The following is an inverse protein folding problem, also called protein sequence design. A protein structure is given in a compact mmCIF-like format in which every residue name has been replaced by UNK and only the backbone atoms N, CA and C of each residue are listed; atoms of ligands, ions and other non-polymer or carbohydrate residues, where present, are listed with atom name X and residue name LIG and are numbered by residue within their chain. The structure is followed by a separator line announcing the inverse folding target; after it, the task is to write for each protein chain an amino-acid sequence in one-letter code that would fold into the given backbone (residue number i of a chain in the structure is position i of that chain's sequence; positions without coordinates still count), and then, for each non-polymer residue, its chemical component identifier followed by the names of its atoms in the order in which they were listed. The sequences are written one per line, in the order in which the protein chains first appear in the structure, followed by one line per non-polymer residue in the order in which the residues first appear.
data_IF_706279820493
#
_entry.id   IF_706279820493
#
_cell.length_a   1.000
_cell.length_b   1.000
_cell.length_c   1.000
_cell.angle_alpha   90.00
_cell.angle_beta   90.00
_cell.angle_gamma   90.00
#
_symmetry.space_group_name_H-M   'P 1'
#
loop_
_entity.id
_entity.type
_entity.pdbx_description
1 polymer ?
#
# COMPACT_ATOMS: atom_id res chain seq x y z
N UNK A 1 -3.27 -13.94 14.15
CA UNK A 1 -4.17 -13.94 13.78
C UNK A 1 -4.60 -13.52 12.61
N UNK A 2 -2.98 -12.84 11.42
CA UNK A 2 -3.01 -12.24 10.62
C UNK A 2 -2.63 -13.23 9.36
N UNK A 3 -3.31 -13.68 8.43
CA UNK A 3 -2.61 -14.52 7.60
C UNK A 3 -1.36 -14.63 7.09
N UNK A 4 -0.73 -15.85 7.40
CA UNK A 4 0.98 -15.92 6.31
C UNK A 4 0.38 -15.86 5.05
N UNK A 5 1.72 -15.47 3.94
CA UNK A 5 1.49 -15.99 3.01
C UNK A 5 1.50 -17.36 2.66
N UNK A 6 2.29 -17.92 3.50
CA UNK A 6 1.65 -19.48 3.89
C UNK A 6 2.31 -20.24 5.02
N UNK A 7 1.85 -21.87 5.61
CA UNK A 7 2.28 -21.98 6.28
C UNK A 7 4.01 -22.26 6.63
N UNK A 8 4.07 -22.87 5.22
CA UNK A 8 5.98 -23.08 5.57
C UNK A 8 6.55 -21.75 5.16
N UNK A 9 7.67 -21.49 6.23
CA UNK A 9 8.53 -20.63 6.50
C UNK A 9 9.66 -20.08 5.42
N UNK A 10 9.96 -21.41 4.16
CA UNK A 10 10.93 -21.37 3.35
C UNK A 10 10.17 -20.80 2.11
N UNK A 11 10.46 -19.93 1.08
CA UNK A 11 9.37 -19.40 -0.19
C UNK A 11 10.09 -18.24 -0.24
N UNK A 12 10.09 -18.25 -2.05
CA UNK A 12 10.56 -17.00 -2.20
C UNK A 12 10.13 -16.80 -3.74
N UNK A 13 9.56 -16.01 -3.73
CA UNK A 13 8.08 -15.41 -5.31
C UNK A 13 7.83 -14.27 -5.49
N UNK A 14 7.33 -13.61 -4.35
CA UNK A 14 7.28 -12.23 -4.09
C UNK A 14 7.76 -11.49 -2.96
N UNK A 15 6.82 -11.95 -1.92
CA UNK A 15 7.62 -12.09 -0.44
C UNK A 15 8.65 -12.24 -0.60
N UNK A 16 9.92 -12.69 0.03
CA UNK A 16 10.71 -13.51 0.53
C UNK A 16 10.96 -14.57 1.82
N UNK A 17 9.85 -14.01 2.15
CA UNK A 17 9.43 -15.33 3.53
C UNK A 17 8.22 -15.61 3.82
N UNK A 18 8.01 -16.96 3.96
CA UNK A 18 6.70 -16.67 4.06
C UNK A 18 5.35 -16.63 5.03
N UNK A 19 6.54 -16.77 6.07
CA UNK A 19 5.87 -15.66 7.31
C UNK A 19 5.42 -13.95 7.07
N UNK A 20 6.10 -14.01 6.00
CA UNK A 20 5.56 -12.21 5.92
C UNK A 20 3.90 -12.70 5.35
N UNK A 21 3.50 -11.45 5.06
CA UNK A 21 1.50 -11.36 4.59
C UNK A 21 1.86 -10.03 3.91
N UNK A 22 0.73 -10.38 2.86
CA UNK A 22 0.74 -9.70 1.78
C UNK A 22 -1.16 -8.80 1.71
N UNK A 23 -1.57 -7.96 1.23
CA UNK A 23 -2.49 -7.31 0.58
C UNK A 23 -3.28 -8.28 0.21
N UNK A 24 -2.64 -9.12 -1.00
CA UNK A 24 -3.15 -10.28 -1.41
C UNK A 24 -4.15 -11.14 -0.52
N UNK A 25 -3.17 -11.62 0.30
CA UNK A 25 -3.37 -12.83 1.46
C UNK A 25 -4.50 -12.32 2.83
N UNK A 26 -4.95 -11.44 2.63
CA UNK A 26 -5.96 -10.63 3.21
C UNK A 26 -7.17 -10.34 2.29
N UNK A 27 -7.46 -9.72 1.00
CA UNK A 27 -8.18 -10.04 0.05
C UNK A 27 -8.42 -11.70 -0.13
N UNK A 28 -7.70 -12.28 -0.25
CA UNK A 28 -8.49 -13.58 -0.45
C UNK A 28 -8.63 -14.31 1.28
N UNK A 29 -8.46 -13.70 2.34
CA UNK A 29 -8.98 -14.26 3.59
C UNK A 29 -10.42 -13.74 3.52
N UNK A 30 -10.39 -12.11 3.05
CA UNK A 30 -12.28 -11.42 2.85
C UNK A 30 -12.82 -12.49 2.09
N UNK A 31 -12.37 -12.79 0.64
CA UNK A 31 -12.71 -13.62 0.17
C UNK A 31 -13.52 -14.84 0.64
N UNK A 32 -12.61 -15.51 1.57
CA UNK A 32 -12.53 -16.68 2.14
C UNK A 32 -14.48 -16.93 2.90
N UNK A 33 -14.16 -15.67 3.92
CA UNK A 33 -15.57 -15.27 4.72
C UNK A 33 -16.41 -14.85 4.20
N UNK A 34 -16.52 -14.40 2.69
CA UNK A 34 -17.53 -13.74 2.56
C UNK A 34 -18.58 -14.89 1.49
N UNK A 35 -17.79 -16.25 0.87
CA UNK A 35 -17.77 -17.40 0.94
C UNK A 35 -18.50 -18.23 2.07
N UNK A 36 -17.71 -18.00 3.16
CA UNK A 36 -18.18 -18.54 4.50
C UNK A 36 -20.05 -18.24 4.87
N UNK A 37 -19.73 -17.10 4.89
CA UNK A 37 -21.36 -15.92 4.99
C UNK A 37 -22.50 -16.66 4.13
N UNK A 38 -21.78 -17.02 2.85
CA UNK A 38 -23.01 -17.59 1.59
C UNK A 38 -23.02 -18.85 1.92
N UNK A 39 -22.64 -20.13 2.68
CA UNK A 39 -22.55 -21.12 2.94
C UNK A 39 -23.58 -21.39 4.19
N UNK A 40 -23.58 -20.48 4.94
CA UNK A 40 -23.73 -20.67 6.42
C UNK A 40 -24.41 -19.75 6.99
N UNK A 41 -24.98 -18.81 6.32
CA UNK A 41 -25.66 -17.54 6.91
C UNK A 41 -25.18 -16.91 8.52
N UNK A 42 -23.89 -17.13 8.65
CA UNK A 42 -22.74 -16.19 9.48
C UNK A 42 -21.54 -15.77 8.82
N UNK A 43 -22.08 -14.01 8.98
CA UNK A 43 -21.15 -12.93 8.81
C UNK A 43 -19.96 -12.78 9.73
N UNK A 44 -20.01 -13.21 11.04
CA UNK A 44 -19.12 -12.59 11.41
C UNK A 44 -18.17 -12.57 11.17
N UNK A 45 -17.23 -14.02 10.69
CA UNK A 45 -15.29 -14.31 10.64
C UNK A 45 -15.35 -13.17 9.02
N UNK A 46 -16.60 -12.51 8.46
CA UNK A 46 -16.24 -11.38 7.38
C UNK A 46 -15.58 -10.52 7.80
N UNK A 47 -16.35 -9.81 9.16
CA UNK A 47 -15.98 -9.03 9.79
C UNK A 47 -15.22 -8.91 10.49
N UNK A 48 -14.67 -9.98 11.30
CA UNK A 48 -13.59 -10.19 11.74
C UNK A 48 -12.08 -10.47 10.35
N UNK A 49 -12.53 -10.37 9.34
CA UNK A 49 -11.02 -10.58 8.68
C UNK A 49 -11.21 -8.88 8.28
N UNK A 50 -12.03 -8.36 7.85
CA UNK A 50 -11.90 -7.16 7.81
C UNK A 50 -11.45 -5.84 8.77
N UNK A 51 -11.84 -6.52 9.96
CA UNK A 51 -11.23 -5.55 11.13
C UNK A 51 -9.84 -5.58 11.49
N UNK A 52 -9.41 -6.73 11.12
CA UNK A 52 -8.13 -7.10 10.93
C UNK A 52 -7.47 -6.86 10.18
N UNK A 53 -7.53 -6.81 8.87
CA UNK A 53 -6.97 -5.93 7.49
C UNK A 53 -6.66 -4.47 7.95
N UNK A 54 -7.91 -3.88 8.50
CA UNK A 54 -7.91 -2.81 8.69
C UNK A 54 -6.93 -1.73 9.84
N UNK A 55 -7.01 -2.85 10.74
CA UNK A 55 -5.51 -2.86 12.34
C UNK A 55 -4.72 -3.15 11.67
N UNK A 56 -4.19 -3.61 10.85
CA UNK A 56 -2.61 -4.15 10.52
C UNK A 56 -2.23 -4.30 9.51
N UNK A 57 -3.16 -4.03 8.26
CA UNK A 57 -2.68 -3.95 6.65
C UNK A 57 -2.75 -2.40 6.55
N UNK A 58 -3.73 -1.59 7.15
CA UNK A 58 -4.35 -0.08 6.44
C UNK A 58 -2.89 0.36 7.68
N UNK A 59 -1.97 1.44 7.56
CA UNK A 59 -1.33 2.19 8.16
C UNK A 59 -2.27 3.35 8.89
N UNK A 60 -2.14 3.35 10.23
CA UNK A 60 -2.81 4.36 10.88
C UNK A 60 -2.25 5.32 11.05
N UNK A 61 -3.26 6.42 11.53
CA UNK A 61 -2.62 7.50 11.93
C UNK A 61 -1.40 7.72 12.16
N UNK A 62 -0.73 7.15 13.07
CA UNK A 62 0.65 7.08 14.45
C UNK A 62 1.60 7.03 12.78
N UNK A 63 0.98 5.56 11.66
CA UNK A 63 1.99 5.07 11.03
C UNK A 63 2.17 6.24 9.18
N UNK A 64 1.09 6.89 9.33
CA UNK A 64 1.50 8.03 8.12
C UNK A 64 0.89 9.36 8.94
N UNK A 65 1.84 9.95 9.58
CA UNK A 65 1.30 11.38 10.52
C UNK A 65 1.57 12.73 10.00
N UNK A 66 2.20 12.10 8.97
CA UNK A 66 2.40 13.78 8.02
C UNK A 66 1.18 14.05 6.44
N UNK A 67 0.66 13.64 6.68
CA UNK A 67 -0.15 13.52 5.20
C UNK A 67 -0.83 15.14 5.00
N UNK A 68 -0.62 15.77 6.46
CA UNK A 68 -0.65 17.18 6.57
C UNK A 68 -0.24 18.39 5.80
N UNK A 69 1.34 17.55 5.38
CA UNK A 69 2.27 18.18 4.60
C UNK A 69 2.01 18.33 2.79
N UNK A 70 1.26 17.20 2.54
CA UNK A 70 1.05 17.07 1.09
C UNK A 70 1.01 18.23 0.12
N UNK A 71 1.15 18.64 -0.31
CA UNK A 71 0.35 19.74 -1.60
C UNK A 71 0.04 18.87 -3.08
N UNK A 72 -0.87 18.88 -3.19
CA UNK A 72 -1.42 18.32 -4.01
C UNK A 72 -1.07 19.14 -5.92
N UNK A 73 -0.78 20.26 -5.31
CA UNK A 73 -0.23 21.18 -6.61
C UNK A 73 1.27 20.47 -6.87
N UNK A 74 1.79 19.68 -6.44
CA UNK A 74 3.56 19.75 -6.13
C UNK A 74 3.23 18.11 -5.80
N UNK A 75 3.01 17.01 -5.98
CA UNK A 75 2.62 15.81 -5.04
C UNK A 75 3.80 14.67 -4.89
N UNK A 76 5.02 15.01 -5.85
CA UNK A 76 6.10 14.15 -5.93
C UNK A 76 6.69 15.04 -6.58
N UNK A 77 8.25 15.05 -6.11
CA UNK A 77 9.65 15.06 -7.37
C UNK A 77 9.64 13.84 -8.10
N UNK A 78 10.13 14.18 -9.84
CA UNK A 78 10.39 13.21 -10.43
C UNK A 78 12.03 12.58 -10.28
N UNK A 79 12.05 10.59 -10.51
CA UNK A 79 13.42 10.27 -10.43
C UNK A 79 13.11 9.08 -11.40
N UNK A 80 13.63 8.96 -12.20
CA UNK A 80 13.90 8.14 -13.24
C UNK A 80 14.12 6.59 -12.87
N UNK A 81 13.19 5.86 -13.90
CA UNK A 81 13.71 4.38 -13.67
C UNK A 81 14.44 3.86 -14.09
N UNK A 82 15.51 3.45 -13.76
CA UNK A 82 16.36 2.45 -14.71
C UNK A 82 16.58 1.05 -14.54
N UNK A 83 16.87 0.57 -16.06
CA UNK A 83 16.73 -0.86 -16.38
C UNK A 83 16.70 -1.81 -15.11
N UNK A 84 18.14 -1.72 -14.53
CA UNK A 84 18.64 -2.34 -13.67
C UNK A 84 19.33 -1.74 -12.15
N UNK A 85 19.54 -2.98 -11.32
CA UNK A 85 19.19 -2.45 -10.00
C UNK A 85 21.06 -1.78 -9.78
N UNK A 86 21.60 -1.76 -10.29
CA UNK A 86 23.36 -1.06 -10.54
C UNK A 86 23.26 0.04 -10.71
N UNK A 87 22.44 0.51 -11.08
CA UNK A 87 21.89 2.22 -12.01
C UNK A 87 21.49 3.04 -10.84
N UNK A 88 21.16 2.44 -9.23
CA UNK A 88 20.58 2.90 -8.22
C UNK A 88 21.65 3.29 -7.52
N UNK A 89 21.65 4.67 -6.59
CA UNK A 89 20.10 5.23 -6.03
C UNK A 89 19.87 6.37 -7.44
N UNK A 90 18.78 6.60 -7.65
CA UNK A 90 17.76 7.27 -8.90
C UNK A 90 18.13 8.57 -8.98
N UNK A 91 18.50 9.80 -8.90
CA UNK A 91 18.57 11.27 -8.58
C UNK A 91 17.36 11.53 -8.65
N UNK A 92 17.03 12.41 -8.11
CA UNK A 92 15.74 13.50 -7.79
C UNK A 92 15.87 14.24 -8.72
N UNK A 93 14.76 14.79 -9.81
CA UNK A 93 15.33 15.76 -10.74
C UNK A 93 13.66 16.55 -10.56
N UNK A 94 14.41 17.54 -9.94
CA UNK A 94 13.33 18.91 -9.65
C UNK A 94 12.80 19.34 -10.61
N UNK A 95 14.01 19.55 -11.87
CA UNK A 95 13.26 20.41 -13.30
C UNK A 95 12.50 19.77 -13.96
N UNK A 96 11.93 18.25 -13.98
CA UNK A 96 10.93 17.48 -14.47
C UNK A 96 9.76 18.18 -13.66
N UNK A 97 8.72 18.50 -14.77
CA UNK A 97 7.38 19.15 -14.21
C UNK A 97 6.82 17.87 -13.65
N UNK A 98 6.01 17.95 -12.71
CA UNK A 98 4.54 16.87 -12.12
C UNK A 98 3.23 17.42 -12.63
N UNK A 99 2.75 16.65 -12.30
CA UNK A 99 0.89 17.17 -12.71
C UNK A 99 -0.06 17.27 -10.99
N UNK A 100 -0.79 17.79 -11.30
CA UNK A 100 -1.64 18.17 -9.74
C UNK A 100 -2.15 17.02 -9.90
N UNK A 101 -2.26 16.45 -8.49
CA UNK A 101 -3.76 15.73 -7.94
C UNK A 101 -4.82 15.72 -8.20
N UNK A 102 -5.78 15.64 -8.64
CA UNK A 102 -7.26 16.08 -8.50
C UNK A 102 -8.22 15.90 -7.93
N UNK A 103 -7.51 14.51 -6.88
CA UNK A 103 -8.64 13.78 -5.94
C UNK A 103 -8.22 14.02 -4.37
N UNK A 104 -7.30 14.20 -4.07
CA UNK A 104 -6.77 14.03 -3.03
C UNK A 104 -7.81 15.55 -2.13
N UNK A 105 -8.00 16.56 -2.48
CA UNK A 105 -9.21 17.73 -1.72
C UNK A 105 -10.76 16.82 -1.47
N UNK A 106 -11.19 16.28 -2.69
CA UNK A 106 -12.15 15.77 -2.67
C UNK A 106 -12.33 14.78 -1.73
N UNK A 107 -11.47 13.77 -1.52
CA UNK A 107 -11.31 12.82 -0.28
C UNK A 107 -11.16 13.47 0.90
N UNK A 108 -9.99 14.11 0.89
CA UNK A 108 -10.27 14.98 2.53
C UNK A 108 -11.11 15.53 2.91
N UNK A 109 -12.23 16.01 1.65
CA UNK A 109 -13.46 16.93 2.12
C UNK A 109 -14.63 15.77 2.74
N UNK A 110 -14.27 15.10 2.11
CA UNK A 110 -15.59 13.38 1.93
C UNK A 110 -15.50 12.80 3.49
N UNK A 111 -13.66 12.74 3.69
CA UNK A 111 -13.30 12.00 4.79
C UNK A 111 -12.86 12.39 6.12
N UNK A 112 -12.97 13.66 6.13
CA UNK A 112 -12.67 14.66 6.66
C UNK A 112 -11.11 14.05 7.71
N UNK A 113 -10.19 13.46 6.95
CA UNK A 113 -8.47 13.20 7.13
C UNK A 113 -7.35 13.41 6.21
N UNK A 114 -6.60 13.56 5.99
CA UNK A 114 -5.54 13.07 4.76
C UNK A 114 -4.95 12.05 5.13
N UNK A 115 -5.61 11.14 5.93
CA UNK A 115 -4.80 9.77 5.87
C UNK A 115 -5.47 9.13 4.80
N UNK A 116 -4.72 7.79 4.03
CA UNK A 116 -5.01 6.93 3.27
C UNK A 116 -5.67 6.20 3.62
N UNK A 117 -6.73 5.79 3.13
CA UNK A 117 -7.51 4.30 3.73
C UNK A 117 -7.12 3.41 2.57
N UNK A 118 -6.02 2.24 2.30
CA UNK A 118 -5.91 1.69 1.58
C UNK A 118 -4.41 0.54 2.06
N UNK A 119 -4.71 -0.52 1.74
CA UNK A 119 -3.45 -1.34 2.36
C UNK A 119 -2.06 -1.23 1.75
N UNK A 120 -1.44 -1.34 2.83
CA UNK A 120 0.12 -1.47 2.46
C UNK A 120 -0.04 -2.39 1.91
N UNK A 121 0.75 -3.40 1.04
CA UNK A 121 0.85 -4.16 0.18
C UNK A 121 2.16 -5.70 1.13
N UNK A 122 2.90 -5.33 1.57
CA UNK A 122 3.48 -5.88 2.49
C UNK A 122 3.97 -6.12 4.08
N UNK A 123 3.94 -7.17 5.18
CA UNK A 123 4.09 -6.98 6.04
C UNK A 123 4.90 -8.68 6.63
N UNK A 124 5.91 -8.13 7.47
CA UNK A 124 7.24 -8.81 7.93
C UNK A 124 5.91 -9.37 9.69
N UNK A 125 4.91 -10.11 9.47
CA UNK A 125 4.22 -10.29 10.67
C UNK A 125 4.79 -11.40 12.00
N UNK A 126 5.79 -11.77 12.01
CA UNK A 126 6.60 -12.46 13.28
C UNK A 126 7.93 -11.80 13.59
N UNK A 127 8.19 -10.29 12.78
CA UNK A 127 9.03 -9.37 12.66
C UNK A 127 10.68 -10.62 12.60
N UNK A 128 10.58 -10.96 11.83
CA UNK A 128 11.90 -11.97 11.47
C UNK A 128 12.89 -11.25 11.03
N UNK A 129 12.85 -9.78 10.54
CA UNK A 129 13.91 -8.95 10.54
C UNK A 129 14.32 -7.67 11.41
N UNK A 130 13.22 -7.80 12.12
CA UNK A 130 13.91 -7.10 13.43
C UNK A 130 13.11 -5.61 13.08
N UNK A 131 12.63 -5.12 12.14
CA UNK A 131 12.71 -3.54 12.10
C UNK A 131 11.08 -3.29 13.10
N UNK A 132 10.53 -3.86 13.51
CA UNK A 132 9.22 -3.42 14.51
C UNK A 132 8.22 -2.92 14.06
N UNK A 133 7.58 -1.97 14.85
CA UNK A 133 6.36 -0.94 14.60
C UNK A 133 7.35 0.85 14.94
N UNK A 134 7.07 1.22 13.45
CA UNK A 134 7.86 2.53 13.68
C UNK A 134 9.26 2.85 14.16
N UNK A 135 9.85 1.31 13.64
CA UNK A 135 11.25 1.41 13.83
C UNK A 135 11.05 1.13 15.67
N UNK A 136 10.21 0.78 15.96
CA UNK A 136 10.91 -0.32 17.30
C UNK A 136 11.69 -1.24 17.59
N UNK A 137 11.86 -1.63 16.65
CA UNK A 137 12.35 -3.51 16.26
C UNK A 137 11.73 -4.50 16.94
N UNK A 138 10.80 -4.28 17.88
CA UNK A 138 9.90 -5.47 18.69
C UNK A 138 8.80 -5.84 18.44
N UNK A 139 8.00 -4.71 17.72
CA UNK A 139 6.45 -4.45 17.49
C UNK A 139 6.14 -5.49 16.37
N UNK A 140 4.91 -6.41 16.59
CA UNK A 140 4.58 -7.25 15.23
C UNK A 140 2.92 -6.36 14.78
N UNK A 141 2.52 -6.81 13.36
CA UNK A 141 3.47 -6.93 12.10
C UNK A 141 4.23 -5.31 12.41
N UNK A 142 5.26 -5.96 11.22
CA UNK A 142 6.32 -4.90 11.10
C UNK A 142 5.76 -4.24 9.43
N UNK A 143 5.41 -2.97 9.12
CA UNK A 143 5.86 -2.61 8.11
C UNK A 143 6.94 -2.59 7.17
N UNK A 144 6.96 -3.16 6.11
CA UNK A 144 8.34 -3.64 5.51
C UNK A 144 8.06 -3.43 3.64
N UNK A 145 9.31 -3.06 2.95
CA UNK A 145 9.00 -3.13 1.63
C UNK A 145 10.58 -3.66 0.83
N UNK A 146 10.25 -4.05 -0.11
CA UNK A 146 11.47 -4.64 -0.96
C UNK A 146 11.32 -4.08 -2.15
N UNK A 147 10.72 -4.31 -3.09
CA UNK A 147 10.71 -3.50 -4.40
C UNK A 147 11.22 -2.11 -4.81
N UNK A 148 12.31 -1.74 -5.14
CA UNK A 148 12.51 -0.17 -5.53
C UNK A 148 13.58 -0.11 -6.47
N UNK A 149 14.04 -1.05 -7.08
CA UNK A 149 15.08 -1.08 -8.38
C UNK A 149 14.72 -1.72 -9.45
N UNK A 150 13.65 -1.43 -10.07
CA UNK A 150 12.87 -1.59 -11.74
C UNK A 150 13.22 -2.41 -11.58
N UNK A 151 12.82 -2.64 -13.79
CA UNK A 151 12.36 -3.92 -13.94
C UNK A 151 12.87 -5.32 -13.82
N UNK A 152 14.74 -5.26 -13.45
CA UNK A 152 15.61 -6.07 -13.43
C UNK A 152 15.11 -6.23 -11.52
N UNK A 153 15.17 -5.81 -10.61
CA UNK A 153 15.54 -6.46 -9.36
C UNK A 153 13.94 -7.81 -9.14
N UNK A 154 14.70 -8.61 -9.19
CA UNK A 154 14.10 -9.73 -8.67
C UNK A 154 13.67 -10.09 -7.26
N UNK A 155 13.18 -10.87 -6.98
CA UNK A 155 12.65 -11.37 -5.21
C UNK A 155 14.48 -11.38 -4.96
N UNK A 156 15.13 -11.97 -5.71
CA UNK A 156 16.36 -12.36 -5.29
C UNK A 156 17.42 -11.35 -4.72
N UNK A 157 17.23 -10.42 -5.46
CA UNK A 157 17.92 -9.06 -5.50
C UNK A 157 17.90 -7.97 -4.56
N UNK A 158 16.30 -7.87 -4.05
CA UNK A 158 15.80 -6.83 -3.09
C UNK A 158 17.05 -6.48 -1.81
N UNK A 159 16.78 -5.49 -1.22
CA UNK A 159 16.54 -5.00 0.19
C UNK A 159 16.10 -4.98 0.96
N UNK A 160 15.13 -5.65 1.53
CA UNK A 160 14.44 -5.86 2.56
C UNK A 160 14.71 -4.53 3.21
N UNK A 161 13.54 -3.80 3.86
CA UNK A 161 13.30 -2.48 4.33
C UNK A 161 12.32 -1.79 5.14
N UNK A 162 12.48 -1.52 6.53
CA UNK A 162 11.12 -0.82 7.04
C UNK A 162 10.24 0.41 6.38
N UNK A 163 9.12 0.52 6.01
CA UNK A 163 8.45 1.64 5.71
C UNK A 163 8.64 2.58 6.32
N UNK A 164 9.06 2.90 7.97
CA UNK A 164 9.49 3.73 9.03
C UNK A 164 10.68 3.91 8.94
N UNK A 165 11.11 4.65 7.99
CA UNK A 165 12.77 5.08 8.21
C UNK A 165 13.20 6.01 9.56
N UNK A 166 13.76 5.31 10.20
CA UNK A 166 14.29 6.42 11.40
C UNK A 166 15.87 6.49 11.32
N UNK A 167 16.72 5.83 10.28
CA UNK A 167 18.00 5.92 10.06
C UNK A 167 18.73 4.72 11.25
N UNK A 168 18.13 3.40 11.82
CA UNK A 168 18.22 2.77 13.26
C UNK A 168 18.79 1.68 12.41
N UNK A 169 18.77 1.18 11.38
CA UNK A 169 19.28 0.13 10.69
C UNK A 169 19.88 0.59 9.39
N UNK A 170 20.86 0.04 8.12
CA UNK A 170 21.33 0.44 7.27
C UNK A 170 22.22 0.80 7.45
N UNK A 171 22.43 2.27 6.50
CA UNK A 171 23.38 2.68 6.22
C UNK A 171 23.57 4.11 7.16
N UNK A 172 24.26 5.38 6.82
CA UNK A 172 24.30 6.56 7.48
C UNK A 172 22.66 7.46 7.49
N UNK A 173 22.12 6.44 6.39
CA UNK A 173 20.80 7.62 5.89
C UNK A 173 19.71 6.30 5.75
N UNK A 174 19.71 5.22 6.76
CA UNK A 174 19.27 4.45 6.56
C UNK A 174 19.18 3.59 5.43
N UNK A 175 18.01 3.01 4.90
CA UNK A 175 18.56 2.34 3.36
C UNK A 175 18.07 3.88 2.18
N UNK A 176 17.46 4.39 2.68
CA UNK A 176 17.36 5.55 1.49
C UNK A 176 17.94 5.98 0.24
N UNK A 177 19.42 5.86 0.48
CA UNK A 177 20.67 5.88 -0.46
C UNK A 177 21.01 5.12 -1.41
N UNK A 178 19.76 3.57 -0.85
CA UNK A 178 20.13 2.83 -1.90
C UNK A 178 19.10 2.97 -3.00
N UNK A 179 18.22 3.90 -3.18
CA UNK A 179 16.89 3.60 -3.56
C UNK A 179 16.40 5.34 -4.32
N UNK A 180 17.00 5.99 -3.87
CA UNK A 180 16.82 7.17 -4.42
C UNK A 180 17.91 8.58 -4.19
N UNK A 181 18.40 8.97 -5.23
CA UNK A 181 19.91 10.10 -4.77
C UNK A 181 19.07 11.40 -4.43
N UNK A 182 19.59 12.16 -3.28
CA UNK A 182 19.00 13.07 -3.10
C UNK A 182 20.51 13.94 -2.04
N UNK A 183 20.80 15.56 -2.17
CA UNK A 183 21.78 16.11 -1.67
C UNK A 183 21.90 15.96 0.01
N UNK A 184 20.43 15.71 0.39
CA UNK A 184 19.99 15.23 1.93
C UNK A 184 18.94 14.21 2.00
N UNK A 185 19.45 13.78 2.99
CA UNK A 185 18.37 12.42 3.76
C UNK A 185 17.32 12.70 4.96
N UNK A 186 16.26 12.53 4.96
CA UNK A 186 15.55 12.84 5.96
C UNK A 186 14.41 11.28 6.72
N UNK A 187 14.59 11.46 7.86
CA UNK A 187 13.32 10.78 8.38
C UNK A 187 12.43 10.62 7.94
N UNK A 188 11.29 9.12 6.97
CA UNK A 188 10.76 9.39 6.83
C UNK A 188 9.32 8.10 7.01
N UNK A 189 8.47 7.95 6.40
CA UNK A 189 7.53 7.04 6.44
C UNK A 189 7.12 6.87 4.68
N UNK A 190 6.70 5.77 4.02
CA UNK A 190 6.08 5.62 3.00
C UNK A 190 5.42 4.24 2.62
N UNK A 191 4.32 3.78 2.26
CA UNK A 191 3.16 3.06 1.82
C UNK A 191 3.50 2.71 0.71
N UNK A 192 3.42 1.68 -0.03
CA UNK A 192 3.18 1.10 -1.51
C UNK A 192 1.52 0.21 -1.21
N UNK A 193 0.93 0.51 -2.15
CA UNK A 193 -0.73 -0.21 -2.55
C UNK A 193 -0.52 -0.79 -3.50
N UNK A 194 -0.91 -2.53 -3.51
CA UNK A 194 -1.15 -3.59 -4.64
C UNK A 194 -2.66 -2.92 -4.84
N UNK A 195 -3.04 -2.52 -6.02
CA UNK A 195 -4.14 -2.19 -6.16
C UNK A 195 -5.22 -3.19 -6.33
N UNK A 196 -4.37 -4.55 -7.18
CA UNK A 196 -5.19 -5.57 -7.30
C UNK A 196 -5.75 -6.22 -6.08
N UNK A 197 -5.29 -6.26 -4.89
CA UNK A 197 -5.07 -6.92 -3.35
C UNK A 197 -6.29 -5.84 -3.11
N UNK A 198 -6.43 -4.74 -3.15
CA UNK A 198 -7.96 -3.48 -2.33
C UNK A 198 -8.78 -3.83 -3.48
N UNK A 199 -9.28 -3.67 -4.84
CA UNK A 199 -10.13 -4.11 -6.11
C UNK A 199 -10.91 -5.94 -5.68
N UNK A 200 -9.75 -6.67 -5.02
CA UNK A 200 -9.89 -8.01 -4.98
C UNK A 200 -11.26 -7.90 -4.02
N UNK A 201 -10.66 -7.24 -2.61
CA UNK A 201 -11.19 -7.10 -1.69
C UNK A 201 -12.77 -6.06 -1.41
N UNK A 202 -13.02 -5.42 -2.45
CA UNK A 202 -14.05 -5.14 -2.73
C UNK A 202 -15.09 -5.83 -3.73
N UNK A 203 -14.36 -6.57 -4.55
CA UNK A 203 -14.64 -7.73 -5.35
C UNK A 203 -15.96 -8.62 -4.37
N UNK A 204 -14.97 -9.21 -3.40
CA UNK A 204 -15.48 -9.85 -2.27
C UNK A 204 -16.82 -9.17 -1.70
N UNK A 205 -16.68 -7.69 -1.32
CA UNK A 205 -17.44 -7.38 -0.61
C UNK A 205 -18.89 -7.58 -1.64
N UNK A 206 -18.67 -7.08 -2.31
CA UNK A 206 -20.03 -7.70 -3.12
C UNK A 206 -20.47 -7.93 -3.66
N UNK A 207 -20.08 -9.30 -3.47
CA UNK A 207 -20.41 -10.79 -3.80
C UNK A 207 -21.09 -11.11 -2.23
N UNK A 208 -20.72 -10.60 -1.05
CA UNK A 208 -20.78 -10.66 0.43
C UNK A 208 -22.08 -10.09 0.24
N UNK A 209 -22.60 -9.07 -0.18
CA UNK A 209 -24.16 -8.25 -0.41
C UNK A 209 -24.98 -8.73 -1.22
N UNK A 210 -24.71 -9.36 -2.42
CA UNK A 210 -25.71 -9.89 -3.05
C UNK A 210 -26.09 -11.30 -2.70
N UNK A 211 -25.58 -12.16 -1.50
CA UNK A 211 -25.27 -13.27 -0.99
C UNK A 211 -26.13 -13.14 0.11
N UNK A 212 -25.77 -11.98 1.06
CA UNK A 212 -26.92 -11.87 2.17
C UNK A 212 -28.10 -11.26 2.02
N UNK A 213 -28.11 -10.64 0.60
CA UNK A 213 -29.66 -9.82 0.37
C UNK A 213 -30.50 -10.95 -0.14
N UNK A 214 -29.69 -12.21 -0.80
CA UNK A 214 -30.66 -13.71 -1.17
C UNK A 214 -31.20 -14.61 0.48
N UNK A 215 -30.33 -13.86 1.79
CA UNK A 215 -30.60 -14.76 2.75
C UNK A 215 -31.41 -13.53 4.14
N UNK A 216 -31.88 -12.63 2.88
CA UNK A 216 -32.71 -11.47 3.64
C UNK A 216 -31.76 -10.23 4.18
N UNK A 217 -30.99 -10.26 3.80
CA UNK A 217 -29.90 -9.06 4.43
C UNK A 217 -29.11 -9.42 5.35
N UNK A 218 -27.88 -8.40 5.23
CA UNK A 218 -27.56 -8.70 6.65
C UNK A 218 -26.39 -7.15 6.96
N UNK A 219 -26.90 -6.54 8.70
CA UNK A 219 -26.40 -5.19 8.99
C UNK A 219 -24.47 -5.15 8.69
N UNK A 220 -24.08 -6.51 9.05
CA UNK A 220 -22.55 -6.77 9.18
C UNK A 220 -22.15 -6.47 7.80
N UNK A 221 -22.48 -6.67 6.99
CA UNK A 221 -22.25 -6.66 5.14
C UNK A 221 -22.99 -5.42 4.99
N UNK A 222 -23.65 -4.52 5.19
CA UNK A 222 -23.93 -3.09 4.94
C UNK A 222 -23.08 -2.59 5.64
N UNK A 223 -22.71 -2.43 6.80
CA UNK A 223 -21.53 -1.72 7.76
C UNK A 223 -20.35 -1.94 6.82
N UNK A 224 -19.51 -2.94 6.14
CA UNK A 224 -18.40 -3.35 5.37
C UNK A 224 -18.60 -2.30 3.85
N UNK A 225 -19.67 -2.60 3.45
CA UNK A 225 -19.70 -2.12 2.28
C UNK A 225 -19.30 -0.42 2.26
N UNK A 226 -19.40 0.34 3.25
CA UNK A 226 -19.37 1.38 3.19
C UNK A 226 -17.74 1.51 3.35
N UNK A 227 -17.00 0.84 4.35
CA UNK A 227 -15.75 0.78 4.06
C UNK A 227 -14.80 0.23 2.77
N UNK A 228 -15.60 -1.14 2.29
CA UNK A 228 -15.39 -1.48 0.61
C UNK A 228 -15.37 0.30 0.05
N UNK A 229 -16.52 0.65 -0.05
CA UNK A 229 -16.42 1.74 -0.99
C UNK A 229 -15.24 3.03 -0.64
N UNK A 230 -14.99 3.26 0.98
CA UNK A 230 -14.36 4.06 1.01
C UNK A 230 -12.40 3.34 0.41
N UNK A 231 -12.21 2.38 0.81
CA UNK A 231 -11.17 1.51 -0.34
C UNK A 231 -11.20 2.22 -1.25
N UNK A 232 -12.12 1.88 -2.35
CA UNK A 232 -12.67 1.94 -3.91
C UNK A 232 -12.26 3.36 -3.56
N UNK A 233 -12.63 4.35 -3.26
CA UNK A 233 -12.14 5.72 -3.72
C UNK A 233 -11.02 6.20 -3.33
N UNK A 234 -10.58 5.66 -2.23
CA UNK A 234 -8.95 5.82 -2.34
C UNK A 234 -7.81 5.25 -3.57
N UNK A 235 -8.61 4.20 -3.83
CA UNK A 235 -7.87 3.06 -5.05
C UNK A 235 -7.86 3.94 -6.30
N UNK A 236 -8.37 4.89 -6.42
CA UNK A 236 -8.66 5.66 -7.75
C UNK A 236 -7.10 5.99 -8.21
N UNK A 237 -6.26 6.12 -6.97
CA UNK A 237 -4.93 6.93 -7.20
C UNK A 237 -4.47 5.99 -7.86
N UNK A 238 -4.60 5.03 -8.25
CA UNK A 238 -4.31 3.70 -9.08
C UNK A 238 -4.45 4.12 -10.83
N UNK A 239 -5.23 4.88 -10.97
CA UNK A 239 -5.65 4.95 -12.35
C UNK A 239 -4.64 6.59 -12.85
N UNK A 240 -4.00 7.13 -12.03
CA UNK A 240 -3.41 7.90 -12.38
C UNK A 240 -1.58 7.72 -12.82
N UNK A 241 -1.44 8.36 -13.70
CA UNK A 241 0.35 8.20 -14.09
C UNK A 241 1.06 8.67 -12.69
N UNK A 242 2.11 7.74 -12.74
CA UNK A 242 2.73 7.83 -11.72
C UNK A 242 3.38 9.81 -10.84
N UNK A 243 3.57 10.31 -11.71
CA UNK A 243 4.01 11.89 -11.73
C UNK A 243 2.65 12.40 -12.38
N UNK A 244 1.59 11.94 -12.63
CA UNK A 244 0.41 12.59 -13.32
C UNK A 244 0.53 13.31 -14.53
N UNK A 245 1.64 13.03 -15.33
CA UNK A 245 1.54 12.97 -16.51
C UNK A 245 0.78 12.87 -17.38
N UNK A 246 0.34 13.81 -18.45
CA UNK A 246 -1.15 13.34 -19.63
C UNK A 246 -0.99 12.12 -20.38
N UNK A 247 -1.50 11.61 -20.38
CA UNK A 247 -1.70 10.22 -21.27
C UNK A 247 -1.06 10.27 -22.44
N UNK A 248 -0.01 9.34 -23.02
CA UNK A 248 0.44 9.81 -24.26
C UNK A 248 1.87 10.28 -24.51
N UNK A 249 2.38 10.79 -22.95
CA UNK A 249 3.41 11.37 -23.23
C UNK A 249 4.33 10.67 -23.02
N UNK A 250 5.63 11.10 -24.00
CA UNK A 250 6.81 10.37 -25.13
C UNK A 250 8.11 11.30 -24.21
N UNK A 251 7.83 12.04 -23.13
CA UNK A 251 8.87 12.77 -22.71
C UNK A 251 8.50 12.87 -21.59
N UNK A 252 9.60 13.23 -20.04
CA UNK A 252 9.70 13.78 -19.08
C UNK A 252 9.25 14.85 -19.01
N UNK A 253 9.61 15.81 -19.95
CA UNK A 253 9.71 17.41 -20.64
C UNK A 253 8.48 17.82 -20.45
N UNK A 254 7.35 16.73 -21.18
CA UNK A 254 5.86 17.12 -21.24
C UNK A 254 5.63 17.98 -20.03
N UNK A 255 4.86 18.86 -19.78
CA UNK A 255 3.82 19.49 -18.93
C UNK A 255 3.21 18.31 -18.18
N UNK A 256 2.74 18.84 -16.75
CA UNK A 256 2.21 18.16 -16.03
C UNK A 256 0.48 18.16 -15.98
N UNK A 257 -0.07 16.92 -16.28
CA UNK A 257 -1.52 17.27 -16.56
C UNK A 257 -2.59 18.36 -15.14
N UNK A 258 -3.64 18.28 -15.59
CA UNK A 258 -4.04 19.64 -14.81
C UNK A 258 -5.24 18.97 -14.59
N UNK A 259 -5.51 17.48 -14.53
CA UNK A 259 -6.39 16.80 -13.61
C UNK A 259 -6.72 15.91 -14.31
N UNK A 260 -7.70 15.09 -15.14
CA UNK A 260 -7.48 13.66 -14.95
C UNK A 260 -7.44 13.41 -17.03
N UNK A 261 -6.31 14.43 -17.51
CA UNK A 261 -5.96 14.25 -19.25
C UNK A 261 -4.64 13.53 -18.88
#
# INVERSE_FOLDING_TARGET
GIPYHSIETLIVEAPDYGHETTSEAYSYWIWLEAVYGKLTGNWEPLKTAWENMEKYMIPQHEDQPTNNFYDPSSPATYAPEWNLPDYYPSELDSSVPVGADPIYAELRSTYGTSDIYGMHWLLDVDNWYGYGSRGDGVSTPSYINTFQRGPQESCWETVPHPSWEEFKWGGPNGFLDLFTGDASYAKQWRYTNAPDADARAIQALYWAKVWADQQGGSAIVDSLLAKGAMMGDYLRYSFFDKYFKPLGTTSPRTPGATGYD
#
